data_IF_322724702190
#
_entry.id   IF_322724702190
#
_cell.length_a   1.000
_cell.length_b   1.000
_cell.length_c   1.000
_cell.angle_alpha   90.00
_cell.angle_beta   90.00
_cell.angle_gamma   90.00
#
_symmetry.space_group_name_H-M   'P 1'
#
loop_
_entity.id
_entity.type
_entity.pdbx_description
1 polymer ?
#
# COMPACT_ATOMS: atom_id res chain seq x y z
N UNK A 1 -7.18 -8.65 -10.59
CA UNK A 1 -5.93 -8.20 -9.69
C UNK A 1 -5.75 -7.35 -10.21
N UNK A 2 -5.22 -6.47 -8.89
CA UNK A 2 -5.51 -5.20 -8.09
C UNK A 2 -3.92 -4.53 -7.56
N UNK A 3 -3.37 -3.13 -8.02
CA UNK A 3 -2.70 -2.99 -7.25
C UNK A 3 -2.99 -2.03 -5.44
N UNK A 4 -1.98 -2.96 -4.95
CA UNK A 4 -1.89 -2.37 -3.00
C UNK A 4 -0.62 -1.83 -2.86
N UNK A 5 -1.10 -0.07 -2.63
CA UNK A 5 0.14 0.51 -2.15
C UNK A 5 0.78 -0.27 -0.75
N UNK A 6 2.08 0.00 -0.58
CA UNK A 6 2.86 -0.48 -0.14
C UNK A 6 3.04 0.54 0.96
N UNK A 7 2.62 0.69 2.65
CA UNK A 7 2.65 2.22 3.05
C UNK A 7 3.22 2.31 4.69
N UNK A 8 4.11 3.19 4.87
CA UNK A 8 4.57 3.29 6.23
C UNK A 8 3.66 3.27 7.38
N UNK A 9 3.08 2.71 8.28
CA UNK A 9 2.74 3.07 8.87
C UNK A 9 3.18 4.15 9.89
N UNK A 10 4.19 4.75 9.98
CA UNK A 10 4.45 5.86 10.65
C UNK A 10 4.66 7.06 10.01
N UNK A 11 4.36 7.13 8.77
CA UNK A 11 4.81 7.84 8.00
C UNK A 11 3.41 8.65 7.91
N UNK A 12 2.67 10.12 7.69
CA UNK A 12 1.57 10.46 6.51
C UNK A 12 2.59 10.48 5.26
N UNK A 13 1.45 9.82 4.65
CA UNK A 13 1.89 9.65 3.31
C UNK A 13 1.90 11.21 2.17
N UNK A 14 3.12 11.72 2.02
CA UNK A 14 3.04 13.44 1.68
C UNK A 14 2.95 12.85 0.10
N UNK A 15 2.33 12.64 -0.54
CA UNK A 15 2.27 11.98 -1.38
C UNK A 15 1.37 13.61 -2.39
N UNK A 16 1.77 14.48 -2.89
CA UNK A 16 1.67 15.58 -3.89
C UNK A 16 0.66 14.57 -5.61
N UNK A 17 -0.33 14.47 -4.59
CA UNK A 17 -1.26 14.38 -6.09
C UNK A 17 -0.61 15.34 -7.24
N UNK A 18 -0.09 15.08 -8.30
CA UNK A 18 0.60 16.06 -9.27
C UNK A 18 -0.25 16.65 -9.75
N UNK A 19 -0.25 18.25 -9.82
CA UNK A 19 -1.11 19.15 -10.30
C UNK A 19 -2.23 18.91 -11.37
N UNK A 20 -3.03 18.29 -11.09
CA UNK A 20 -4.10 17.44 -12.17
C UNK A 20 -5.41 17.46 -11.45
N UNK A 21 -5.92 18.37 -11.32
CA UNK A 21 -7.51 18.71 -10.76
C UNK A 21 -7.94 17.41 -9.31
N UNK A 22 -7.17 18.21 -8.18
CA UNK A 22 -8.30 17.47 -7.16
C UNK A 22 -9.70 17.56 -7.16
N UNK A 23 -10.39 16.44 -7.46
CA UNK A 23 -11.96 17.01 -7.29
C UNK A 23 -12.20 17.82 -6.41
N UNK A 24 -13.09 19.00 -6.38
CA UNK A 24 -13.43 19.80 -5.76
C UNK A 24 -14.71 19.37 -4.63
N UNK A 25 -15.15 18.28 -5.22
CA UNK A 25 -15.68 17.61 -4.15
C UNK A 25 -15.81 16.63 -3.23
N UNK A 26 -15.45 16.70 -2.05
CA UNK A 26 -15.38 16.23 -1.21
C UNK A 26 -17.13 15.23 -1.05
N UNK A 27 -16.69 13.82 -1.08
CA UNK A 27 -18.28 13.16 -0.30
C UNK A 27 -17.78 11.95 -1.40
N UNK A 28 -18.04 10.50 -0.77
CA UNK A 28 -18.20 9.54 -0.97
C UNK A 28 -17.31 8.31 -1.70
N UNK A 29 -16.73 7.34 -0.88
CA UNK A 29 -16.54 5.96 -1.17
C UNK A 29 -14.79 5.62 -1.96
N UNK A 30 -14.02 6.46 -1.64
CA UNK A 30 -12.65 5.78 -2.28
C UNK A 30 -12.13 5.35 -1.04
N UNK A 31 -11.96 3.93 -0.90
CA UNK A 31 -11.16 3.42 0.10
C UNK A 31 -10.16 2.72 -0.79
N UNK A 32 -9.06 2.87 -0.61
CA UNK A 32 -7.80 2.01 -1.69
C UNK A 32 -7.81 1.40 -0.42
N UNK A 33 -7.67 -0.21 -0.46
CA UNK A 33 -6.95 -0.82 0.61
C UNK A 33 -5.16 -1.49 -0.20
N UNK A 34 -4.57 -0.97 1.40
CA UNK A 34 -3.13 -1.43 1.42
C UNK A 34 -2.42 -1.81 2.74
N UNK A 35 -1.07 -2.05 1.95
CA UNK A 35 -0.36 -3.22 3.04
C UNK A 35 0.05 -2.19 3.99
N UNK A 36 0.05 -1.98 5.06
CA UNK A 36 0.47 -1.22 6.03
C UNK A 36 1.65 -1.83 7.22
N UNK A 37 2.99 -1.10 6.78
CA UNK A 37 4.12 -1.97 7.29
C UNK A 37 5.12 -1.02 8.01
N UNK A 38 5.81 -1.06 8.42
CA UNK A 38 6.46 -0.54 9.67
C UNK A 38 8.06 -0.06 8.76
N UNK A 39 7.99 -0.63 7.81
CA UNK A 39 9.42 -0.51 7.29
C UNK A 39 8.67 -0.97 5.22
N UNK A 40 8.66 -0.13 4.45
CA UNK A 40 8.47 -0.25 2.97
C UNK A 40 9.53 -0.65 2.54
N UNK A 41 10.78 -0.54 2.75
CA UNK A 41 12.13 -1.13 1.79
C UNK A 41 12.28 -2.60 2.12
N UNK A 42 12.37 -3.09 3.37
CA UNK A 42 12.43 -3.87 3.78
C UNK A 42 10.53 -5.16 3.33
N UNK A 43 9.55 -4.45 3.44
CA UNK A 43 8.49 -5.24 2.85
C UNK A 43 8.59 -5.48 1.15
N UNK A 44 9.17 -4.59 0.93
CA UNK A 44 9.36 -5.07 -1.39
C UNK A 44 10.50 -5.91 -1.37
N UNK A 45 11.64 -6.05 -0.56
CA UNK A 45 12.45 -6.79 -0.95
C UNK A 45 12.03 -8.48 -0.12
N UNK A 46 11.38 -8.31 0.73
CA UNK A 46 10.59 -9.63 1.10
C UNK A 46 9.51 -10.35 -0.01
N UNK A 47 8.65 -9.62 -0.59
CA UNK A 47 7.98 -9.53 -1.17
C UNK A 47 8.34 -9.75 -2.67
N UNK A 48 9.47 -9.57 -3.14
CA UNK A 48 9.51 -9.67 -4.38
C UNK A 48 10.61 -11.07 -4.11
N UNK A 49 11.60 -11.02 -3.10
CA UNK A 49 12.18 -12.84 -2.96
C UNK A 49 11.38 -13.70 -3.26
N UNK A 50 9.60 -13.61 -2.50
CA UNK A 50 9.09 -14.48 -2.62
C UNK A 50 7.71 -14.27 -4.02
N UNK A 51 8.58 -13.88 -5.18
CA UNK A 51 7.96 -13.39 -5.80
C UNK A 51 6.52 -13.44 -6.08
N UNK A 52 6.33 -11.83 -5.53
CA UNK A 52 4.72 -10.87 -5.12
C UNK A 52 5.26 -9.93 -7.03
N UNK A 53 4.74 -9.62 -7.51
CA UNK A 53 4.86 -8.72 -8.62
C UNK A 53 4.75 -7.06 -7.75
N UNK A 54 5.61 -6.59 -7.67
CA UNK A 54 5.63 -5.29 -7.61
C UNK A 54 5.79 -4.00 -8.74
N UNK A 55 5.51 -2.68 -8.19
CA UNK A 55 5.37 -1.79 -9.70
C UNK A 55 5.54 -0.34 -8.71
N UNK A 56 6.25 0.44 -9.08
CA UNK A 56 6.23 1.89 -8.74
C UNK A 56 5.51 2.43 -9.09
N UNK A 57 4.61 3.38 -8.64
CA UNK A 57 3.85 4.43 -8.69
C UNK A 57 3.62 5.49 -7.85
N UNK A 58 4.12 6.67 -8.38
CA UNK A 58 3.87 8.02 -8.20
C UNK A 58 5.06 8.31 -6.63
N UNK A 59 6.23 7.41 -6.46
CA UNK A 59 7.21 7.76 -5.48
C UNK A 59 6.46 6.91 -4.35
N UNK A 60 5.80 5.73 -4.60
CA UNK A 60 5.51 4.80 -3.70
C UNK A 60 5.71 3.60 -4.22
N UNK A 61 5.69 2.08 -3.64
CA UNK A 61 5.47 0.57 -4.15
C UNK A 61 4.23 0.36 -4.23
N UNK A 62 3.72 -0.34 -4.88
CA UNK A 62 2.51 -1.28 -4.70
C UNK A 62 3.09 -2.79 -5.39
N UNK A 63 2.18 -3.18 -4.61
CA UNK A 63 1.89 -5.11 -4.89
C UNK A 63 0.89 -5.36 -5.80
N UNK A 64 0.72 -6.75 -6.27
CA UNK A 64 -0.15 -6.67 -7.09
C UNK A 64 -0.88 -8.15 -6.72
N UNK A 65 -2.03 -7.64 -6.09
CA UNK A 65 -2.72 -8.75 -5.49
C UNK A 65 -4.02 -9.39 -6.33
N UNK A 66 -3.85 -10.69 -6.47
CA UNK A 66 -5.11 -11.50 -7.36
C UNK A 66 -6.25 -11.48 -6.87
N UNK A 67 -6.40 -11.96 -5.71
CA UNK A 67 -7.41 -11.97 -4.42
C UNK A 67 -7.07 -11.96 -3.00
N UNK A 68 -8.52 -12.01 -2.24
CA UNK A 68 -8.37 -12.05 -0.96
C UNK A 68 -7.57 -13.21 -0.45
N UNK A 69 -6.81 -14.18 -1.11
CA UNK A 69 -5.87 -15.09 -0.37
C UNK A 69 -4.51 -14.71 -0.32
N UNK A 70 -4.20 -14.17 -1.39
CA UNK A 70 -3.09 -13.65 -2.06
C UNK A 70 -2.67 -12.56 -1.00
N UNK A 71 -3.67 -11.73 -0.81
CA UNK A 71 -3.43 -10.74 0.17
C UNK A 71 -3.47 -11.01 1.94
N UNK A 72 -3.72 -12.31 1.87
CA UNK A 72 -3.52 -12.66 3.35
C UNK A 72 -2.32 -13.71 3.42
N UNK A 73 -2.01 -13.92 2.28
CA UNK A 73 -0.74 -14.37 2.47
C UNK A 73 0.65 -13.68 2.47
N UNK A 74 0.12 -12.43 1.54
CA UNK A 74 1.25 -11.36 1.78
C UNK A 74 1.57 -10.95 3.24
N UNK A 75 0.64 -10.67 3.81
CA UNK A 75 0.79 -10.02 5.47
C UNK A 75 1.01 -11.07 6.50
N UNK A 76 0.42 -12.41 6.08
CA UNK A 76 1.20 -13.90 6.55
C UNK A 76 2.67 -13.54 6.91
N UNK A 77 3.27 -13.81 4.67
CA UNK A 77 4.34 -13.51 4.97
C UNK A 77 5.15 -12.30 5.69
N UNK A 78 4.66 -11.20 5.23
CA UNK A 78 5.68 -10.08 6.70
C UNK A 78 5.60 -10.37 8.10
N UNK A 79 4.77 -11.00 8.52
CA UNK A 79 4.67 -11.13 9.49
C UNK A 79 5.51 -12.39 9.91
N UNK A 80 5.24 -13.38 9.16
CA UNK A 80 6.34 -14.47 9.51
C UNK A 80 8.11 -13.95 9.24
N UNK A 81 8.33 -12.74 8.81
CA UNK A 81 9.73 -12.44 8.38
C UNK A 81 9.78 -11.31 9.26
N UNK A 82 9.10 -11.14 10.61
CA UNK A 82 9.27 -10.11 11.30
C UNK A 82 8.85 -8.61 11.51
N UNK A 83 7.92 -8.12 10.13
CA UNK A 83 7.67 -7.12 9.90
C UNK A 83 6.04 -7.45 10.15
N UNK A 84 5.78 -6.36 11.07
CA UNK A 84 4.53 -5.85 10.82
C UNK A 84 3.92 -5.33 10.07
N UNK A 85 2.65 -6.46 9.50
CA UNK A 85 2.13 -5.65 8.41
C UNK A 85 0.73 -6.32 9.01
N UNK A 86 -0.35 -5.57 8.10
CA UNK A 86 -2.19 -5.43 7.93
C UNK A 86 -2.41 -5.02 6.95
N UNK A 87 -3.42 -5.51 6.21
CA UNK A 87 -4.14 -4.86 5.23
C UNK A 87 -5.23 -3.58 6.24
N UNK A 88 -4.96 -2.60 5.23
CA UNK A 88 -6.23 -1.44 5.98
C UNK A 88 -6.25 -0.77 4.72
N UNK A 89 -7.66 0.35 5.09
CA UNK A 89 -8.12 1.30 3.98
C UNK A 89 -6.38 2.20 4.35
N UNK A 90 -5.96 2.73 3.27
CA UNK A 90 -5.06 3.61 3.06
C UNK A 90 -5.55 4.93 2.29
N UNK A 91 -6.73 5.25 2.27
CA UNK A 91 -7.15 6.37 1.16
C UNK A 91 -6.76 7.84 2.69
N UNK A 92 -7.28 7.71 3.61
CA UNK A 92 -7.53 8.74 4.76
C UNK A 92 -5.54 9.15 4.98
N UNK A 93 -4.61 8.53 4.57
CA UNK A 93 -3.05 8.52 5.00
C UNK A 93 -2.67 9.24 3.49
N UNK A 94 -3.50 9.46 2.14
CA UNK A 94 -2.58 9.99 0.90
C UNK A 94 -3.80 11.18 0.92
N UNK A 95 -4.88 11.56 1.50
CA UNK A 95 -5.62 12.95 1.74
C UNK A 95 -5.40 13.82 2.77
N UNK A 96 -4.69 13.61 3.59
CA UNK A 96 -4.22 14.92 4.34
C UNK A 96 -3.11 15.56 4.00
N UNK A 97 -3.08 16.27 2.87
CA UNK A 97 -2.22 17.74 2.29
C UNK A 97 -3.22 18.81 3.26
#
# INVERSE_FOLDING_TARGET
>A
MADYPIVNRNQPQLTSLGQGNLPDFYMEDFSVLGLCVNDCDLAADILKHHRFALRPSHGSMTVQIKDAFHAAAAVGLLNEHGLACELADVALGMYQG
#
